data_IF_959144893216
#
_entry.id   IF_959144893216
#
_cell.length_a   1.000
_cell.length_b   1.000
_cell.length_c   1.000
_cell.angle_alpha   90.00
_cell.angle_beta   90.00
_cell.angle_gamma   90.00
#
_symmetry.space_group_name_H-M   'P 1'
#
loop_
_entity.id
_entity.type
_entity.pdbx_description
1 polymer ?
#
# COMPACT_ATOMS: atom_id res chain seq x y z
N UNK A 1 -0.77 -21.56 -11.42
CA UNK A 1 0.22 -20.99 -10.44
C UNK A 1 -0.02 -21.08 -9.64
N UNK A 2 1.22 -21.50 -8.57
CA UNK A 2 1.08 -21.34 -7.21
C UNK A 2 2.42 -20.23 -6.56
N UNK A 3 2.53 -19.95 -5.33
CA UNK A 3 3.12 -18.90 -4.94
C UNK A 3 3.21 -19.51 -3.05
N UNK A 4 4.51 -19.98 -2.69
CA UNK A 4 4.60 -20.95 -1.26
C UNK A 4 5.58 -20.35 -1.14
N UNK A 5 5.54 -19.93 0.74
CA UNK A 5 6.70 -19.56 0.96
C UNK A 5 7.05 -20.85 1.79
N UNK A 6 8.84 -20.88 1.44
CA UNK A 6 9.27 -22.58 1.70
C UNK A 6 10.10 -21.56 2.64
N UNK A 7 11.14 -22.88 3.46
CA UNK A 7 12.30 -22.48 4.33
C UNK A 7 13.12 -23.38 3.62
N UNK A 8 14.44 -22.61 2.91
CA UNK A 8 15.39 -23.28 2.26
C UNK A 8 16.88 -23.04 3.57
N UNK A 9 16.89 -24.18 4.04
CA UNK A 9 18.15 -24.02 4.72
C UNK A 9 17.75 -23.07 5.80
N UNK A 10 17.45 -22.93 6.59
CA UNK A 10 16.97 -21.99 7.56
C UNK A 10 16.21 -20.27 7.41
N UNK A 11 16.74 -19.84 5.79
CA UNK A 11 16.26 -18.65 5.17
C UNK A 11 14.42 -19.07 4.69
N UNK A 12 14.03 -18.18 4.53
CA UNK A 12 12.66 -17.79 4.26
C UNK A 12 12.82 -17.81 2.55
N UNK A 13 12.23 -18.47 1.74
CA UNK A 13 12.30 -18.40 0.14
C UNK A 13 10.73 -18.33 -0.30
N UNK A 14 10.43 -17.37 -1.17
CA UNK A 14 9.27 -18.31 -2.09
C UNK A 14 9.52 -18.72 -3.55
N UNK A 15 8.79 -19.85 -3.37
CA UNK A 15 8.58 -20.87 -4.47
C UNK A 15 7.33 -20.09 -5.29
N UNK A 16 7.83 -20.10 -6.66
CA UNK A 16 7.10 -19.62 -7.74
C UNK A 16 7.04 -20.49 -8.84
N UNK A 17 5.69 -21.13 -9.20
CA UNK A 17 5.72 -21.90 -10.11
C UNK A 17 4.49 -21.63 -11.19
N UNK A 18 4.84 -21.16 -12.73
CA UNK A 18 3.72 -21.01 -13.49
C UNK A 18 4.31 -22.01 -15.05
N UNK A 19 2.77 -22.80 -15.13
CA UNK A 19 2.63 -23.73 -16.03
C UNK A 19 4.54 -24.68 -15.74
N UNK A 20 5.31 -25.10 -16.78
CA UNK A 20 6.17 -25.57 -16.03
C UNK A 20 7.45 -25.37 -15.97
N UNK A 21 7.14 -23.86 -15.36
CA UNK A 21 8.39 -22.81 -14.84
C UNK A 21 8.59 -22.79 -13.50
N UNK A 22 9.62 -23.38 -12.36
CA UNK A 22 9.49 -22.92 -11.50
C UNK A 22 11.04 -21.92 -11.24
N UNK A 23 10.83 -21.37 -10.23
CA UNK A 23 11.45 -20.25 -9.99
C UNK A 23 11.53 -20.33 -8.06
N UNK A 24 12.77 -20.58 -7.47
CA UNK A 24 12.80 -19.67 -5.92
C UNK A 24 13.36 -18.21 -6.24
N UNK A 25 12.88 -18.01 -5.22
CA UNK A 25 13.08 -16.18 -4.61
C UNK A 25 13.31 -16.04 -3.16
N UNK A 26 14.40 -15.53 -2.58
CA UNK A 26 15.18 -14.86 -1.49
C UNK A 26 14.12 -13.55 -1.00
N UNK A 27 14.32 -12.88 -0.07
CA UNK A 27 13.61 -11.80 0.20
C UNK A 27 13.73 -11.01 -0.69
N UNK A 28 14.94 -10.64 -0.92
CA UNK A 28 15.55 -9.56 -1.86
C UNK A 28 14.96 -9.60 -2.80
N UNK A 29 15.45 -10.96 -3.70
CA UNK A 29 14.42 -11.16 -4.97
C UNK A 29 13.20 -10.71 -5.23
N UNK A 30 12.22 -11.22 -3.85
CA UNK A 30 10.71 -10.59 -4.08
C UNK A 30 10.36 -9.28 -4.21
N UNK A 31 10.85 -8.43 -2.92
CA UNK A 31 10.87 -7.24 -3.03
C UNK A 31 11.15 -6.90 -4.46
N UNK A 32 11.98 -6.62 -5.34
CA UNK A 32 12.41 -6.19 -6.40
C UNK A 32 11.27 -6.70 -7.70
N UNK A 33 10.91 -7.94 -7.61
CA UNK A 33 10.00 -8.48 -8.01
C UNK A 33 8.23 -7.62 -7.51
N UNK A 34 8.30 -7.57 -6.51
CA UNK A 34 6.96 -6.63 -6.18
C UNK A 34 6.92 -5.16 -7.03
N UNK A 35 8.51 -4.48 -6.24
CA UNK A 35 8.49 -3.23 -7.11
C UNK A 35 8.13 -3.16 -8.83
N UNK A 36 8.74 -4.34 -9.60
CA UNK A 36 8.73 -4.23 -10.87
C UNK A 36 7.61 -4.73 -11.57
N UNK A 37 7.12 -5.35 -10.88
CA UNK A 37 5.16 -5.71 -11.27
C UNK A 37 4.18 -4.62 -10.87
N UNK A 38 4.79 -3.93 -9.74
CA UNK A 38 3.67 -2.90 -9.31
C UNK A 38 3.46 -1.79 -10.62
N UNK A 39 5.19 -1.21 -11.52
CA UNK A 39 5.16 -0.56 -12.06
C UNK A 39 4.41 -1.51 -13.42
N UNK A 40 4.81 -2.27 -13.93
CA UNK A 40 4.10 -2.89 -14.72
C UNK A 40 2.66 -2.83 -14.70
N UNK A 41 2.11 -3.23 -13.40
CA UNK A 41 0.62 -3.56 -13.29
C UNK A 41 -0.30 -2.05 -13.85
N UNK A 42 0.52 -0.96 -13.10
CA UNK A 42 -0.03 0.77 -13.15
C UNK A 42 -0.02 0.86 -14.83
N UNK A 43 0.53 0.33 -15.59
CA UNK A 43 0.69 0.43 -17.35
C UNK A 43 -0.20 -0.65 -18.08
N UNK A 44 -0.86 -1.76 -17.37
CA UNK A 44 -1.38 -2.25 -17.75
C UNK A 44 -3.12 -2.03 -18.07
N UNK A 45 -3.88 -3.04 -18.91
CA UNK A 45 -5.52 -3.03 -19.20
C UNK A 45 -5.93 -4.54 -18.15
N UNK A 46 -7.36 -4.26 -17.36
CA UNK A 46 -7.97 -2.72 -17.52
C UNK A 46 -7.08 -2.31 -16.24
N UNK A 47 -7.51 -1.21 -16.28
CA UNK A 47 -7.02 0.22 -15.36
C UNK A 47 -7.39 -0.48 -13.91
N UNK A 48 -6.34 -0.18 -13.15
CA UNK A 48 -6.97 -0.46 -11.62
C UNK A 48 -7.95 0.36 -11.27
N UNK A 49 -9.08 -0.16 -10.97
CA UNK A 49 -10.65 0.51 -10.35
C UNK A 49 -10.00 1.53 -9.25
N UNK A 50 -10.70 3.12 -9.74
CA UNK A 50 -10.45 4.45 -9.13
C UNK A 50 -10.87 4.11 -7.59
N UNK A 51 -12.23 3.38 -7.55
CA UNK A 51 -12.85 3.42 -6.02
C UNK A 51 -12.50 2.23 -5.76
N UNK A 52 -12.40 1.66 -4.43
CA UNK A 52 -12.28 0.56 -3.36
C UNK A 52 -13.53 -0.26 -3.72
N UNK A 53 -13.54 -1.51 -4.16
CA UNK A 53 -14.81 -2.62 -4.01
C UNK A 53 -14.84 -2.75 -3.19
N UNK A 54 -16.32 -2.58 -2.26
CA UNK A 54 -16.81 -3.10 -1.21
C UNK A 54 -17.28 -4.38 -1.00
N UNK A 55 -16.71 -5.47 -1.75
CA UNK A 55 -16.90 -6.74 -1.65
C UNK A 55 -15.28 -7.38 -1.93
N UNK A 56 -14.25 -6.87 -1.90
CA UNK A 56 -12.81 -7.29 -1.85
C UNK A 56 -12.55 -6.78 -0.44
N UNK A 57 -11.91 -8.03 -0.17
CA UNK A 57 -11.12 -7.51 1.14
C UNK A 57 -9.66 -7.20 1.10
N UNK A 58 -9.89 -6.17 1.66
CA UNK A 58 -8.51 -5.29 1.61
C UNK A 58 -7.21 -5.97 2.50
N UNK A 59 -6.14 -5.98 2.56
CA UNK A 59 -5.29 -5.91 3.90
C UNK A 59 -5.26 -4.78 4.45
N UNK A 60 -5.78 -4.46 5.78
CA UNK A 60 -5.70 -2.97 6.85
C UNK A 60 -4.54 -3.05 7.49
N UNK A 61 -3.20 -3.04 7.45
CA UNK A 61 -2.43 -2.54 8.02
C UNK A 61 -2.81 -1.82 9.16
N UNK A 62 -2.84 -2.26 10.77
CA UNK A 62 -2.91 -1.07 11.66
C UNK A 62 -1.72 -0.44 12.68
N UNK A 63 -2.21 0.75 12.56
CA UNK A 63 -1.24 2.05 12.92
C UNK A 63 0.09 1.80 11.75
N UNK A 64 -0.24 1.95 10.48
CA UNK A 64 1.21 2.29 10.12
C UNK A 64 1.97 3.29 9.87
N UNK A 65 3.11 3.06 10.17
CA UNK A 65 4.01 4.05 9.62
C UNK A 65 3.76 5.51 8.89
N UNK A 66 3.93 6.54 9.04
CA UNK A 66 3.21 7.40 8.32
C UNK A 66 4.45 8.66 8.06
N UNK A 67 4.85 9.25 7.01
CA UNK A 67 5.70 10.21 6.70
C UNK A 67 4.85 11.31 6.14
N UNK A 68 5.26 12.02 6.42
CA UNK A 68 4.90 13.52 4.85
C UNK A 68 6.00 14.60 4.70
N UNK A 69 6.21 15.00 3.47
CA UNK A 69 7.21 15.90 3.15
C UNK A 69 6.39 17.24 1.96
N UNK A 70 7.05 18.69 2.08
CA UNK A 70 6.77 19.60 0.87
C UNK A 70 7.22 19.13 -0.67
N UNK A 71 6.38 19.21 -1.23
CA UNK A 71 7.28 18.88 -2.60
C UNK A 71 7.66 20.23 -2.98
N UNK A 72 9.34 19.89 -3.42
CA UNK A 72 9.69 21.30 -3.91
C UNK A 72 9.69 22.07 -5.37
N UNK A 73 9.20 21.07 -5.97
CA UNK A 73 8.92 21.47 -7.24
C UNK A 73 7.17 22.20 -7.86
N UNK A 74 6.24 21.54 -6.63
CA UNK A 74 5.00 22.37 -6.70
C UNK A 74 4.50 22.65 -5.44
N UNK A 75 3.27 23.32 -5.44
CA UNK A 75 2.60 23.10 -4.19
C UNK A 75 1.72 22.13 -3.73
N UNK A 76 2.12 21.71 -2.64
CA UNK A 76 1.41 20.40 -2.11
C UNK A 76 2.02 19.55 -1.03
N UNK A 77 1.63 18.26 -1.12
CA UNK A 77 2.86 17.61 0.16
C UNK A 77 3.18 16.32 -0.71
N UNK A 78 3.95 14.82 -0.46
CA UNK A 78 3.88 13.82 -0.53
C UNK A 78 3.81 13.36 0.52
N UNK A 79 2.18 12.31 0.76
CA UNK A 79 2.45 11.27 2.08
C UNK A 79 3.01 9.69 1.81
N UNK A 80 3.87 9.95 2.29
CA UNK A 80 4.29 8.11 2.48
C UNK A 80 3.55 7.34 3.64
N UNK A 81 3.13 6.85 3.50
CA UNK A 81 2.47 5.29 4.03
C UNK A 81 3.19 3.58 4.13
N UNK A 82 3.65 3.17 5.13
CA UNK A 82 4.62 1.76 5.00
C UNK A 82 3.42 0.86 4.91
N UNK A 83 3.22 -0.11 4.23
CA UNK A 83 2.76 -1.54 4.45
C UNK A 83 4.10 -2.58 4.11
N UNK A 84 3.50 -3.70 5.39
CA UNK A 84 4.25 -4.68 5.84
C UNK A 84 5.13 -5.65 4.91
N UNK A 85 4.05 -6.26 3.67
CA UNK A 85 4.82 -6.83 2.61
C UNK A 85 5.08 -5.74 1.25
N UNK A 86 4.85 -4.74 1.20
CA UNK A 86 5.14 -3.76 0.05
C UNK A 86 5.89 -2.44 0.24
N UNK A 87 6.72 -2.62 1.61
CA UNK A 87 7.94 -1.48 1.74
C UNK A 87 6.99 -0.15 1.92
N UNK A 88 7.48 0.81 1.34
CA UNK A 88 6.64 2.79 1.69
C UNK A 88 6.30 2.64 0.04
N UNK A 89 5.05 2.87 0.24
CA UNK A 89 4.41 3.97 -0.94
C UNK A 89 4.39 5.33 -1.06
N UNK A 90 4.42 6.31 -1.90
CA UNK A 90 4.49 7.81 -2.04
C UNK A 90 3.24 8.22 -2.47
N UNK A 91 2.68 9.19 -2.14
CA UNK A 91 1.80 9.17 -2.70
C UNK A 91 1.46 10.84 -2.94
N UNK A 92 1.48 11.43 -4.25
CA UNK A 92 1.94 13.20 -4.68
C UNK A 92 0.61 14.01 -4.48
N UNK A 93 0.27 14.53 -3.46
CA UNK A 93 -1.04 15.31 -3.22
C UNK A 93 -0.36 16.59 -3.37
N UNK A 94 -1.42 17.14 -4.69
CA UNK A 94 -1.54 18.95 -4.90
C UNK A 94 -2.45 19.71 -4.00
N UNK A 95 -2.22 20.87 -3.54
CA UNK A 95 -2.85 21.50 -2.28
C UNK A 95 -4.36 21.35 -2.56
N UNK A 96 -5.06 21.58 -3.64
CA UNK A 96 -6.93 21.03 -3.84
C UNK A 96 -6.86 19.79 -3.26
N UNK A 97 -6.09 18.85 -3.29
CA UNK A 97 -6.06 16.87 -3.17
C UNK A 97 -5.62 16.89 -1.46
N UNK A 98 -4.84 17.51 -0.82
CA UNK A 98 -4.69 18.10 0.68
C UNK A 98 -5.61 18.14 1.31
N UNK A 99 -6.03 19.80 0.56
CA UNK A 99 -7.33 19.73 1.25
C UNK A 99 -8.22 18.76 1.75
N UNK A 100 -8.96 17.98 0.71
CA UNK A 100 -9.63 16.89 0.71
C UNK A 100 -9.73 15.77 1.48
N UNK A 101 -8.40 15.76 1.53
CA UNK A 101 -7.25 14.57 2.42
C UNK A 101 -8.09 15.06 3.69
N UNK A 102 -7.10 16.39 4.36
CA UNK A 102 -7.28 17.09 5.92
C UNK A 102 -8.68 16.50 6.20
N UNK A 103 -10.17 17.18 5.61
CA UNK A 103 -11.63 17.56 5.66
C UNK A 103 -12.04 15.78 5.75
N UNK A 104 -11.82 15.02 5.02
CA UNK A 104 -11.96 13.67 5.49
C UNK A 104 -10.99 13.20 6.54
N UNK A 105 -10.31 13.35 7.04
CA UNK A 105 -9.85 12.72 7.91
C UNK A 105 -10.26 13.14 9.18
N UNK A 106 -10.15 15.11 9.51
CA UNK A 106 -11.03 15.49 10.17
C UNK A 106 -12.38 15.13 10.72
N UNK A 107 -13.31 14.96 9.57
CA UNK A 107 -14.74 14.27 10.01
C UNK A 107 -14.23 13.24 10.88
N UNK A 108 -13.69 12.37 10.57
CA UNK A 108 -14.01 11.19 11.20
C UNK A 108 -13.39 11.05 12.75
N UNK A 109 -12.31 12.13 13.01
CA UNK A 109 -11.93 12.68 14.14
C UNK A 109 -12.93 13.44 14.85
N UNK A 110 -13.84 14.05 15.07
CA UNK A 110 -15.02 15.04 15.21
C UNK A 110 -16.23 13.39 15.93
N UNK A 111 -16.46 12.88 14.70
CA UNK A 111 -16.96 11.51 15.14
C UNK A 111 -16.87 10.79 15.67
N UNK A 112 -15.47 10.88 16.58
CA UNK A 112 -14.97 9.59 17.59
C UNK A 112 -14.81 10.71 18.46
N UNK A 113 -14.75 11.87 18.60
CA UNK A 113 -14.75 12.58 19.70
C UNK A 113 -16.63 13.32 20.30
N UNK A 114 -17.19 13.31 19.35
CA UNK A 114 -19.00 13.20 20.15
C UNK A 114 -19.13 12.02 20.77
N UNK A 115 -18.37 10.68 19.81
CA UNK A 115 -19.20 9.49 20.20
C UNK A 115 -18.45 9.14 21.88
N UNK A 116 -17.28 9.55 22.13
CA UNK A 116 -16.64 9.73 23.19
C UNK A 116 -17.63 10.29 24.09
N UNK A 117 -17.84 11.63 24.07
CA UNK A 117 -18.50 12.42 24.46
C UNK A 117 -19.71 11.63 25.36
N UNK A 118 -20.82 11.29 24.61
CA UNK A 118 -21.84 10.82 24.51
C UNK A 118 -21.93 9.58 25.41
N UNK A 119 -20.99 8.88 25.39
CA UNK A 119 -20.36 7.45 26.16
C UNK A 119 -20.14 7.76 28.13
N UNK A 120 -19.92 8.75 28.10
CA UNK A 120 -19.15 9.32 29.69
C UNK A 120 -20.31 10.52 30.29
#
# INVERSE_FOLDING_TARGET
MTIEMINEYGTHAVDVTIDERHVVLGAEEVDAVIERLALIRASMRPEIAKEPSRTHQYVIEMDPCWHTEKHPLYEGAVLFMRHSGLGWAGFALPTPSLAKLHEALGKHLAQLEESHALMN
#
